data_IF_760921835368
#
_entry.id   IF_760921835368
#
_cell.length_a   1.000
_cell.length_b   1.000
_cell.length_c   1.000
_cell.angle_alpha   90.00
_cell.angle_beta   90.00
_cell.angle_gamma   90.00
#
_symmetry.space_group_name_H-M   'P 1'
#
loop_
_entity.id
_entity.type
_entity.pdbx_description
1 polymer ?
#
# COMPACT_ATOMS: atom_id res chain seq x y z
N UNK A 1 28.15 4.34 30.68
CA UNK A 1 26.66 4.52 30.90
C UNK A 1 26.30 3.86 29.43
N UNK A 2 25.42 3.15 29.41
CA UNK A 2 25.01 2.79 27.52
C UNK A 2 23.59 3.95 27.73
N UNK A 3 23.80 4.58 26.35
CA UNK A 3 22.67 5.32 25.93
C UNK A 3 21.57 4.76 26.01
N UNK A 4 20.32 5.37 26.25
CA UNK A 4 18.77 5.21 26.04
C UNK A 4 18.68 4.85 24.24
N UNK A 5 18.15 3.79 23.23
CA UNK A 5 17.90 3.24 22.73
C UNK A 5 16.70 4.44 22.19
N UNK A 6 16.48 5.81 21.82
CA UNK A 6 15.26 6.41 21.17
C UNK A 6 14.71 5.84 20.55
N UNK A 7 13.41 5.43 20.30
CA UNK A 7 12.56 4.74 19.93
C UNK A 7 12.85 5.03 18.34
N UNK A 8 13.06 3.24 17.57
CA UNK A 8 13.48 3.29 16.42
C UNK A 8 10.96 3.28 15.73
N UNK A 9 11.34 4.50 15.51
CA UNK A 9 10.25 4.70 15.09
C UNK A 9 10.06 4.21 13.59
N UNK A 10 9.60 2.65 13.05
CA UNK A 10 9.45 1.63 12.07
C UNK A 10 8.29 2.10 11.36
N UNK A 11 9.48 2.58 10.30
CA UNK A 11 8.60 3.72 8.86
C UNK A 11 7.24 2.83 8.37
N UNK A 12 6.26 3.91 8.32
CA UNK A 12 5.30 3.60 7.30
C UNK A 12 5.55 2.86 6.65
N UNK A 13 4.96 2.04 5.61
CA UNK A 13 5.18 1.26 4.33
C UNK A 13 3.82 1.75 3.64
N UNK A 14 4.18 2.29 2.66
CA UNK A 14 2.88 3.07 1.84
C UNK A 14 2.79 2.43 0.65
N UNK A 15 1.68 1.63 0.50
CA UNK A 15 1.48 0.97 -0.48
C UNK A 15 0.00 0.92 -1.52
N UNK A 16 0.04 1.20 -2.64
CA UNK A 16 -0.41 1.23 -3.49
C UNK A 16 -1.48 0.33 -4.39
N UNK A 17 -2.45 -0.03 -3.78
CA UNK A 17 -2.67 -1.05 -4.61
C UNK A 17 -3.84 -0.46 -5.98
N UNK A 18 -3.94 -1.04 -7.30
CA UNK A 18 -4.46 -0.91 -8.41
C UNK A 18 -5.98 -2.00 -8.38
N UNK A 19 -6.40 -2.45 -8.08
CA UNK A 19 -7.78 -3.43 -8.59
C UNK A 19 -9.05 -2.76 -8.46
N UNK A 20 -10.00 -3.39 -9.34
CA UNK A 20 -11.48 -2.95 -9.70
C UNK A 20 -12.49 -3.52 -8.86
N UNK A 21 -11.62 -4.61 -8.70
CA UNK A 21 -12.61 -5.42 -7.58
C UNK A 21 -12.34 -5.16 -6.02
N UNK A 22 -13.64 -3.99 -5.82
CA UNK A 22 -13.62 -4.37 -4.44
C UNK A 22 -13.42 -5.70 -2.68
N UNK A 23 -13.83 -6.72 -3.18
CA UNK A 23 -13.83 -7.71 -2.35
C UNK A 23 -12.29 -8.57 -2.23
N UNK A 24 -11.42 -8.48 -3.36
CA UNK A 24 -10.45 -8.37 -3.59
C UNK A 24 -9.82 -7.39 -3.07
N UNK A 25 -9.88 -6.50 -2.86
CA UNK A 25 -8.59 -5.52 -2.32
C UNK A 25 -9.23 -5.34 -1.12
N UNK A 26 -10.25 -5.65 -0.15
CA UNK A 26 -10.75 -5.87 1.01
C UNK A 26 -10.05 -7.50 1.90
N UNK A 27 -9.75 -8.67 0.77
CA UNK A 27 -9.02 -9.65 1.23
C UNK A 27 -7.73 -9.43 1.01
N UNK A 28 -6.88 -8.64 0.42
CA UNK A 28 -5.78 -8.34 0.41
C UNK A 28 -4.93 -7.60 1.07
N UNK A 29 -6.39 -6.71 1.48
CA UNK A 29 -5.64 -5.45 3.13
C UNK A 29 -5.66 -5.94 4.11
N UNK A 30 -7.21 -7.00 4.21
CA UNK A 30 -6.73 -8.21 5.46
C UNK A 30 -5.48 -8.96 5.79
N UNK A 31 -4.93 -9.50 4.61
CA UNK A 31 -3.46 -10.54 4.28
C UNK A 31 -2.48 -9.30 4.59
N UNK A 32 -2.57 -8.47 4.07
CA UNK A 32 -1.24 -7.01 4.51
C UNK A 32 -1.27 -6.49 5.96
N UNK A 33 -2.63 -6.31 6.06
CA UNK A 33 -2.50 -5.35 7.41
C UNK A 33 -2.84 -6.66 8.75
N UNK A 34 -3.00 -7.78 8.76
CA UNK A 34 -2.95 -9.21 9.73
C UNK A 34 -1.58 -9.60 10.04
N UNK A 35 -1.13 -9.33 10.89
CA UNK A 35 -0.09 -9.88 11.15
C UNK A 35 1.41 -9.10 10.90
N UNK A 36 0.98 -8.32 10.41
CA UNK A 36 2.64 -6.89 10.29
C UNK A 36 2.01 -6.13 11.76
N UNK A 37 3.20 -6.22 12.38
CA UNK A 37 3.75 -5.66 13.47
C UNK A 37 4.06 -4.19 13.00
N UNK A 38 4.62 -3.72 11.69
CA UNK A 38 4.70 -2.75 10.87
C UNK A 38 3.21 -1.91 10.45
N UNK A 39 3.69 -0.86 10.77
CA UNK A 39 2.15 0.08 10.24
C UNK A 39 2.41 0.43 8.36
N UNK A 40 1.70 -0.79 8.06
CA UNK A 40 1.39 -0.23 6.30
C UNK A 40 -0.12 0.84 6.47
N UNK A 41 -0.07 1.19 5.23
CA UNK A 41 -1.28 2.43 4.78
C UNK A 41 -1.24 1.67 3.60
N UNK A 42 -2.62 1.28 3.02
CA UNK A 42 -2.99 0.96 1.54
C UNK A 42 -3.80 2.25 1.10
N UNK A 43 -3.54 2.39 -0.38
CA UNK A 43 -4.40 2.83 -0.86
C UNK A 43 -4.57 2.64 -1.94
N UNK A 44 -5.75 2.54 -2.33
CA UNK A 44 -6.54 1.84 -3.39
C UNK A 44 -7.01 2.93 -4.38
N UNK A 45 -6.55 2.61 -5.76
CA UNK A 45 -6.98 2.76 -7.12
C UNK A 45 -8.06 1.46 -8.03
N UNK A 46 -8.90 1.88 -8.64
CA UNK A 46 -9.63 1.06 -9.20
C UNK A 46 -9.39 1.18 -10.97
N UNK A 47 -8.23 1.79 -11.20
CA UNK A 47 -7.82 2.00 -12.59
C UNK A 47 -6.61 2.39 -12.65
N UNK A 48 -5.93 2.11 -13.99
CA UNK A 48 -4.85 2.39 -14.13
C UNK A 48 -4.52 3.72 -14.27
N UNK A 49 -5.36 4.31 -14.96
CA UNK A 49 -5.15 6.00 -15.12
C UNK A 49 -5.18 6.63 -13.57
N UNK A 50 -5.81 6.06 -12.77
CA UNK A 50 -5.93 6.93 -11.48
C UNK A 50 -4.78 6.73 -10.72
N UNK A 51 -4.35 5.27 -10.94
CA UNK A 51 -2.87 4.98 -10.30
C UNK A 51 -2.17 5.70 -10.17
N UNK A 52 -1.96 6.39 -11.73
CA UNK A 52 -1.30 7.06 -12.45
C UNK A 52 -0.99 8.53 -11.95
N UNK A 53 -2.38 8.64 -11.72
CA UNK A 53 -2.90 10.39 -11.20
C UNK A 53 -1.99 10.56 -9.53
N UNK A 54 -2.37 9.11 -8.55
CA UNK A 54 -2.14 9.14 -7.37
C UNK A 54 0.00 8.96 -7.17
N UNK A 55 0.13 8.60 -8.35
CA UNK A 55 2.13 8.34 -8.21
C UNK A 55 2.09 9.58 -8.75
N UNK A 56 2.07 10.84 -9.79
CA UNK A 56 2.00 12.23 -9.25
C UNK A 56 1.75 13.51 -8.59
N UNK A 57 1.15 12.42 -7.55
CA UNK A 57 1.20 13.75 -6.07
C UNK A 57 1.91 13.18 -5.02
N UNK A 58 2.11 11.81 -5.22
CA UNK A 58 2.82 10.67 -3.58
C UNK A 58 3.58 9.68 -4.00
N UNK A 59 4.36 9.48 -3.42
CA UNK A 59 5.28 8.82 -3.02
C UNK A 59 5.18 6.99 -2.64
N UNK A 60 5.03 6.12 -3.28
CA UNK A 60 4.54 4.54 -2.47
C UNK A 60 6.12 3.99 -2.67
N UNK A 61 5.99 3.51 -1.63
CA UNK A 61 7.24 1.83 -1.40
C UNK A 61 6.91 0.57 -2.41
N UNK A 62 5.38 0.25 -2.28
CA UNK A 62 5.17 -0.87 -3.21
C UNK A 62 4.08 -0.44 -3.78
N UNK A 63 3.90 -0.90 -4.95
CA UNK A 63 3.15 -1.01 -6.05
C UNK A 63 2.36 -2.59 -6.52
N UNK A 64 1.38 -2.40 -6.22
CA UNK A 64 0.11 -3.91 -6.22
C UNK A 64 -0.85 -3.47 -7.10
N UNK A 65 -0.25 -3.97 -8.96
CA UNK A 65 -1.24 -3.64 -9.79
C UNK A 65 -1.75 -5.14 -10.66
N UNK A 66 -3.02 -5.27 -10.13
CA UNK A 66 -3.69 -5.99 -11.10
C UNK A 66 -3.86 -6.31 -12.60
N UNK A 67 -3.28 -6.96 -13.23
CA UNK A 67 -2.93 -6.94 -15.13
C UNK A 67 -4.14 -7.45 -15.31
N UNK A 68 -5.46 -7.80 -14.89
CA UNK A 68 -7.07 -8.28 -15.79
C UNK A 68 -7.29 -6.79 -15.85
N UNK A 69 -7.31 -5.97 -15.13
CA UNK A 69 -8.05 -4.85 -15.39
C UNK A 69 -8.12 -4.13 -16.88
N UNK A 70 -9.88 -3.45 -17.10
CA UNK A 70 -9.89 -3.52 -18.67
C UNK A 70 -9.14 -2.36 -19.24
N UNK A 71 -8.62 -1.28 -18.51
CA UNK A 71 -7.70 -0.36 -19.25
C UNK A 71 -6.01 -0.48 -19.46
N UNK A 72 -5.57 -2.01 -19.39
CA UNK A 72 -4.21 -2.16 -19.11
C UNK A 72 -4.37 -2.46 -21.26
#
# INVERSE_FOLDING_TARGET
MPNPIMGSSIPVCSILVVEDNIDDFELLEHHLLFGSEERARLVRSDCLAGALECLQYGSFDIILLDLSLPDS
#
